data_IF_290196475079
#
_entry.id   IF_290196475079
#
_cell.length_a   1.000
_cell.length_b   1.000
_cell.length_c   1.000
_cell.angle_alpha   90.00
_cell.angle_beta   90.00
_cell.angle_gamma   90.00
#
_symmetry.space_group_name_H-M   'P 1'
#
loop_
_entity.id
_entity.type
_entity.pdbx_description
1 polymer ?
#
# COMPACT_ATOMS: atom_id res chain seq x y z
N UNK A 1 5.13 19.49 -0.74
CA UNK A 1 4.85 18.50 0.63
C UNK A 1 5.37 17.10 0.65
N UNK A 2 5.96 16.69 1.45
CA UNK A 2 6.63 15.15 1.84
C UNK A 2 6.14 13.86 2.06
N UNK A 3 5.30 13.10 1.53
CA UNK A 3 4.67 12.37 2.00
C UNK A 3 5.49 11.14 2.63
N UNK A 4 7.05 10.92 2.34
CA UNK A 4 7.71 10.29 2.61
C UNK A 4 8.91 10.91 3.66
N UNK A 5 9.34 10.42 5.25
CA UNK A 5 10.07 11.26 5.67
C UNK A 5 11.41 10.82 5.24
N UNK A 6 12.70 11.60 5.97
CA UNK A 6 13.97 11.07 5.70
C UNK A 6 14.61 10.59 6.83
N UNK A 7 15.06 9.14 6.76
CA UNK A 7 15.73 8.35 7.65
C UNK A 7 16.85 8.09 8.00
N UNK A 8 17.63 7.99 8.03
CA UNK A 8 19.35 7.30 8.04
C UNK A 8 19.24 5.42 8.61
N UNK A 9 17.78 4.70 7.97
CA UNK A 9 17.29 3.09 8.31
C UNK A 9 16.66 2.89 7.53
N UNK A 10 16.37 1.88 7.50
CA UNK A 10 15.51 1.05 6.63
C UNK A 10 14.02 1.60 7.02
N UNK A 11 13.22 1.89 4.98
CA UNK A 11 12.24 2.30 5.11
C UNK A 11 11.21 1.06 5.41
N UNK A 12 11.32 -0.30 4.61
CA UNK A 12 10.20 -1.45 4.33
C UNK A 12 11.92 -2.34 4.37
N UNK A 13 10.92 -3.50 5.27
CA UNK A 13 11.42 -4.98 5.27
C UNK A 13 10.51 -5.72 4.96
N UNK A 14 10.59 -7.11 3.89
CA UNK A 14 9.70 -7.80 3.93
C UNK A 14 10.26 -9.41 2.79
N UNK A 15 10.25 -9.98 3.38
CA UNK A 15 10.56 -11.45 3.14
C UNK A 15 12.19 -11.59 2.98
N UNK A 16 12.67 -10.64 4.25
CA UNK A 16 14.42 -10.90 4.23
C UNK A 16 15.10 -9.61 3.76
N UNK A 17 14.43 -8.76 2.79
CA UNK A 17 14.82 -7.91 1.92
C UNK A 17 14.48 -6.41 2.67
N UNK A 18 15.21 -5.55 2.82
CA UNK A 18 15.56 -4.47 3.43
C UNK A 18 15.91 -2.86 1.99
N UNK A 19 15.19 -2.26 2.53
CA UNK A 19 14.93 -1.27 1.44
C UNK A 19 15.00 0.16 2.12
N UNK A 20 16.16 1.07 2.19
CA UNK A 20 16.28 1.92 2.52
C UNK A 20 15.05 3.12 2.15
N UNK A 21 15.50 4.18 2.80
CA UNK A 21 14.60 5.53 2.67
C UNK A 21 14.46 5.76 0.67
N UNK A 22 16.20 6.22 0.85
CA UNK A 22 16.25 6.85 -0.57
C UNK A 22 16.26 5.07 -1.32
N UNK A 23 16.17 3.92 -1.58
CA UNK A 23 15.83 2.91 -1.93
C UNK A 23 14.15 3.05 -2.96
N UNK A 24 13.28 3.29 -1.25
CA UNK A 24 11.83 3.30 -1.53
C UNK A 24 11.70 4.34 -2.37
N UNK A 25 12.18 5.52 -2.36
CA UNK A 25 11.95 7.26 -3.41
C UNK A 25 12.81 6.60 -4.66
N UNK A 26 13.81 6.06 -4.90
CA UNK A 26 14.31 5.36 -6.66
C UNK A 26 12.92 3.99 -6.71
N UNK A 27 13.06 3.16 -6.12
CA UNK A 27 11.82 2.40 -6.46
C UNK A 27 10.63 2.69 -7.07
N UNK A 28 9.57 3.41 -6.43
CA UNK A 28 8.97 4.93 -6.59
C UNK A 28 8.90 5.26 -7.73
N UNK A 29 10.00 5.72 -8.26
CA UNK A 29 10.71 6.52 -9.55
C UNK A 29 10.56 5.36 -10.50
N UNK A 30 11.39 4.41 -10.46
CA UNK A 30 10.97 3.54 -11.81
C UNK A 30 9.73 3.25 -11.76
N UNK A 31 8.88 3.22 -10.80
CA UNK A 31 7.68 2.69 -11.06
C UNK A 31 6.66 3.94 -11.88
N UNK A 32 7.02 4.89 -11.28
CA UNK A 32 6.66 6.29 -12.13
C UNK A 32 6.49 6.70 -13.35
N UNK A 33 7.95 6.18 -13.90
CA UNK A 33 8.58 6.24 -14.99
C UNK A 33 7.57 5.30 -16.08
N UNK A 34 7.94 4.35 -15.40
CA UNK A 34 6.96 3.15 -16.24
C UNK A 34 5.63 3.46 -16.93
N UNK A 35 5.24 3.87 -15.15
CA UNK A 35 3.27 4.15 -15.65
C UNK A 35 3.23 5.25 -16.36
N UNK A 36 3.49 6.31 -16.51
CA UNK A 36 3.89 7.65 -17.09
C UNK A 36 4.28 6.98 -18.60
N UNK A 37 5.37 6.09 -19.16
CA UNK A 37 5.57 5.50 -20.56
C UNK A 37 4.51 4.77 -20.82
N UNK A 38 3.75 3.72 -20.42
CA UNK A 38 2.68 3.08 -20.84
C UNK A 38 1.05 3.96 -21.24
N UNK A 39 0.90 4.17 -20.08
CA UNK A 39 -0.62 5.19 -19.73
C UNK A 39 -0.74 6.89 -19.25
N UNK A 40 0.32 6.78 -18.79
CA UNK A 40 0.21 8.44 -18.12
C UNK A 40 -1.08 8.61 -17.52
N UNK A 41 -1.09 7.78 -16.41
CA UNK A 41 -2.35 7.90 -15.26
C UNK A 41 -2.50 8.96 -14.77
N UNK A 42 -4.26 8.98 -15.34
CA UNK A 42 -5.08 10.16 -14.12
C UNK A 42 -5.50 8.81 -13.19
N UNK A 43 -5.89 7.66 -13.62
CA UNK A 43 -6.63 7.09 -12.14
C UNK A 43 -6.08 5.64 -12.42
N UNK A 44 -5.11 5.04 -11.30
CA UNK A 44 -4.20 3.68 -10.92
C UNK A 44 -5.14 2.69 -10.28
N UNK A 45 -5.37 1.53 -10.61
CA UNK A 45 -5.75 0.59 -9.71
C UNK A 45 -4.24 0.02 -9.08
N UNK A 46 -4.50 -0.34 -7.87
CA UNK A 46 -3.42 -1.16 -7.64
C UNK A 46 -4.24 -2.39 -7.17
N UNK A 47 -3.82 -3.48 -7.72
CA UNK A 47 -4.50 -4.97 -7.23
C UNK A 47 -3.75 -5.90 -7.03
N UNK A 48 -2.99 -6.26 -6.01
CA UNK A 48 -2.13 -6.96 -5.59
C UNK A 48 -2.05 -7.24 -3.85
N UNK A 49 -1.29 -8.45 -3.48
CA UNK A 49 -0.99 -8.48 -1.99
C UNK A 49 -0.13 -7.73 -1.70
N UNK A 50 -0.31 -7.37 -0.25
CA UNK A 50 0.59 -6.63 0.36
C UNK A 50 2.25 -6.89 0.02
N UNK A 51 2.93 -5.89 -0.43
CA UNK A 51 4.38 -6.41 -0.73
C UNK A 51 5.12 -5.47 -0.23
N UNK A 52 6.66 -5.27 -0.60
CA UNK A 52 7.26 -4.17 -1.08
C UNK A 52 7.34 -3.51 -2.58
N UNK A 53 6.85 -4.34 -3.60
CA UNK A 53 6.34 -3.70 -4.82
C UNK A 53 4.93 -3.61 -5.19
N UNK A 54 3.90 -3.78 -3.90
CA UNK A 54 3.07 -3.01 -4.05
C UNK A 54 2.91 -1.34 -3.25
N UNK A 55 3.59 -1.55 -2.32
CA UNK A 55 4.20 -0.13 -1.88
C UNK A 55 5.39 0.71 -2.92
N UNK A 56 5.99 0.14 -3.37
CA UNK A 56 6.55 0.97 -5.05
C UNK A 56 5.57 1.28 -6.10
N UNK A 57 4.43 0.69 -6.26
CA UNK A 57 3.31 0.59 -7.32
C UNK A 57 2.42 1.86 -6.27
N UNK A 58 2.06 1.91 -5.50
CA UNK A 58 1.31 2.91 -4.76
C UNK A 58 1.78 4.28 -4.75
N UNK A 59 2.98 4.38 -4.08
CA UNK A 59 4.00 5.78 -4.44
C UNK A 59 4.62 6.31 -5.64
N UNK A 60 4.28 5.10 -6.80
CA UNK A 60 4.68 5.01 -7.71
C UNK A 60 3.75 6.07 -8.53
N UNK A 61 2.18 5.31 -8.56
CA UNK A 61 0.99 6.13 -8.77
C UNK A 61 1.12 7.75 -8.16
N UNK A 62 1.38 7.64 -7.06
CA UNK A 62 1.60 9.01 -6.16
C UNK A 62 2.65 9.90 -6.77
N UNK A 63 3.63 9.71 -7.44
CA UNK A 63 4.54 10.65 -8.17
C UNK A 63 3.80 10.85 -9.58
N UNK A 64 3.10 10.03 -9.99
CA UNK A 64 2.75 10.40 -11.49
C UNK A 64 1.53 11.83 -11.02
N UNK A 65 0.74 11.78 -10.11
CA UNK A 65 -0.03 12.70 -9.38
C UNK A 65 -1.81 11.95 -10.48
N UNK A 66 -1.16 10.68 -10.01
CA UNK A 66 -2.69 9.69 -10.77
C UNK A 66 -3.26 9.56 -9.41
N UNK A 67 -4.75 9.24 -9.45
CA UNK A 67 -5.72 8.85 -8.21
C UNK A 67 -5.32 7.51 -8.30
N UNK A 68 -5.17 7.26 -6.99
CA UNK A 68 -4.59 5.41 -6.79
C UNK A 68 -6.06 5.31 -6.17
N UNK A 69 -6.53 3.95 -6.69
CA UNK A 69 -7.41 2.66 -6.22
C UNK A 69 -6.80 1.86 -5.56
N UNK A 70 -6.35 1.74 -4.30
CA UNK A 70 -6.33 0.32 -3.83
C UNK A 70 -7.40 -0.97 -3.94
N UNK A 71 -7.17 -1.50 -4.73
CA UNK A 71 -8.44 -2.76 -4.49
C UNK A 71 -8.18 -4.19 -3.44
N UNK A 72 -8.96 -5.05 -3.03
CA UNK A 72 -9.31 -6.15 -2.23
C UNK A 72 -8.79 -7.13 -2.98
N UNK A 73 -7.40 -7.62 -3.60
CA UNK A 73 -7.13 -8.76 -4.13
C UNK A 73 -7.57 -10.38 -4.22
N UNK A 74 -8.36 -10.16 -3.60
CA UNK A 74 -9.61 -11.42 -3.04
C UNK A 74 -10.80 -11.22 -3.84
N UNK A 75 -10.97 -9.91 -4.61
CA UNK A 75 -11.99 -9.72 -5.07
C UNK A 75 -12.27 -10.41 -6.45
N UNK A 76 -13.03 -10.97 -7.14
CA UNK A 76 -13.19 -11.71 -8.07
C UNK A 76 -13.30 -10.94 -9.38
N UNK A 77 -13.50 -11.83 -10.28
CA UNK A 77 -13.47 -10.59 -11.49
C UNK A 77 -14.21 -9.86 -12.25
N UNK A 78 -15.56 -10.55 -11.35
CA UNK A 78 -17.12 -9.15 -11.44
C UNK A 78 -17.07 -8.27 -10.29
N UNK A 79 -16.42 -8.68 -9.24
CA UNK A 79 -15.89 -7.37 -8.16
C UNK A 79 -15.23 -6.54 -9.01
N UNK A 80 -14.17 -6.61 -9.20
CA UNK A 80 -12.88 -5.65 -9.75
C UNK A 80 -13.91 -5.40 -11.07
N UNK A 81 -14.49 -6.39 -12.31
CA UNK A 81 -15.06 -5.23 -13.38
C UNK A 81 -16.26 -4.17 -12.87
N UNK A 82 -16.89 -3.85 -11.69
CA UNK A 82 -17.98 -3.17 -11.10
C UNK A 82 -17.33 -2.32 -10.79
N UNK A 83 -15.81 -2.01 -10.08
CA UNK A 83 -14.86 -0.78 -10.07
C UNK A 83 -14.22 -0.34 -11.20
N UNK A 84 -13.54 -1.50 -12.66
CA UNK A 84 -13.23 -0.89 -13.39
C UNK A 84 -14.29 -0.23 -14.25
N UNK A 85 -15.15 -0.37 -14.08
CA UNK A 85 -16.28 0.18 -15.08
C UNK A 85 -16.98 1.50 -14.49
N UNK A 86 -17.08 1.52 -12.73
CA UNK A 86 -16.95 2.87 -12.14
C UNK A 86 -15.90 3.90 -12.39
N UNK A 87 -14.52 3.70 -11.62
CA UNK A 87 -13.61 4.32 -11.95
C UNK A 87 -12.96 4.71 -13.41
N UNK A 88 -13.30 3.96 -14.07
CA UNK A 88 -12.48 4.25 -15.59
C UNK A 88 -10.56 3.75 -15.44
N UNK A 89 -10.23 3.20 -15.36
CA UNK A 89 -9.00 3.49 -14.99
C UNK A 89 -8.28 3.56 -16.07
N UNK A 90 -7.14 4.19 -16.20
CA UNK A 90 -6.03 4.41 -17.24
C UNK A 90 -4.85 3.03 -16.95
N UNK A 91 -4.67 2.74 -15.81
CA UNK A 91 -3.72 1.56 -15.36
C UNK A 91 -4.14 0.82 -14.15
N UNK A 92 -3.98 -0.42 -14.88
CA UNK A 92 -3.87 -1.47 -13.44
C UNK A 92 -2.67 -2.22 -13.02
N UNK A 93 -1.89 -1.70 -11.98
CA UNK A 93 -0.94 -2.78 -11.82
C UNK A 93 -1.30 -3.63 -10.40
N UNK A 94 -1.02 -5.47 -11.28
CA UNK A 94 -0.83 -6.24 -10.73
C UNK A 94 -0.02 -6.91 -10.50
N UNK A 95 0.11 -8.20 -9.69
CA UNK A 95 0.68 -9.21 -9.76
C UNK A 95 0.77 -10.17 -10.83
N UNK A 96 1.72 -11.02 -11.05
CA UNK A 96 1.66 -11.90 -12.78
C UNK A 96 1.05 -13.04 -12.33
N UNK A 97 0.57 -13.28 -10.83
CA UNK A 97 -0.38 -14.18 -10.80
C UNK A 97 -1.80 -14.09 -10.31
N UNK A 98 -2.09 -12.61 -10.60
CA UNK A 98 -3.66 -11.93 -10.48
C UNK A 98 -3.92 -11.36 -11.82
N UNK A 99 -2.59 -11.29 -12.48
CA UNK A 99 -2.96 -10.84 -13.86
C UNK A 99 -4.09 -11.61 -14.54
N UNK A 100 -4.66 -12.76 -14.68
CA UNK A 100 -5.78 -13.50 -15.60
C UNK A 100 -6.82 -12.44 -14.95
N UNK A 101 -7.35 -12.34 -13.32
CA UNK A 101 -8.76 -12.19 -13.10
C UNK A 101 -8.55 -10.76 -13.49
N UNK A 102 -7.52 -9.91 -13.39
CA UNK A 102 -7.63 -8.33 -14.44
C UNK A 102 -8.12 -8.60 -15.34
N UNK A 103 -7.61 -9.84 -16.13
CA UNK A 103 -7.90 -9.74 -17.92
C UNK A 103 -9.03 -10.06 -18.09
N UNK A 104 -9.91 -10.92 -16.86
CA UNK A 104 -11.49 -11.36 -17.24
C UNK A 104 -12.04 -9.61 -16.57
N UNK A 105 -11.92 -9.40 -15.61
CA UNK A 105 -12.53 -8.13 -15.45
C UNK A 105 -12.40 -7.04 -16.00
N UNK A 106 -11.71 -6.86 -17.32
CA UNK A 106 -11.82 -5.83 -18.09
C UNK A 106 -12.72 -6.49 -19.36
N UNK A 107 -12.89 -7.33 -19.70
CA UNK A 107 -13.93 -8.38 -20.77
C UNK A 107 -14.80 -7.93 -19.86
N UNK A 108 -15.34 -8.71 -18.95
CA UNK A 108 -16.60 -8.24 -18.12
C UNK A 108 -17.01 -6.59 -18.48
N UNK A 109 -15.94 -5.78 -17.80
CA UNK A 109 -16.09 -4.15 -18.02
C UNK A 109 -16.67 -3.91 -19.12
N UNK A 110 -15.82 -4.68 -20.21
CA UNK A 110 -16.11 -4.15 -21.72
C UNK A 110 -15.00 -2.67 -21.52
N UNK A 111 -14.05 -2.66 -21.18
CA UNK A 111 -13.32 -1.73 -21.00
C UNK A 111 -11.87 -2.14 -21.42
N UNK A 112 -10.41 -0.87 -21.40
CA UNK A 112 -9.52 -1.32 -22.05
C UNK A 112 -8.84 -0.48 -21.08
N UNK A 113 -7.53 -0.66 -20.59
CA UNK A 113 -6.55 0.08 -19.74
C UNK A 113 -5.15 -0.91 -19.88
N UNK A 114 -3.77 -0.09 -19.95
CA UNK A 114 -2.93 -0.44 -19.54
C UNK A 114 -3.12 -1.52 -17.97
N UNK A 115 -2.02 -2.72 -18.28
CA UNK A 115 -2.10 -3.65 -17.24
C UNK A 115 -0.52 -4.02 -17.08
N UNK A 116 -0.05 -3.63 -15.72
CA UNK A 116 1.33 -3.64 -15.50
C UNK A 116 1.66 -4.40 -14.80
N UNK A 117 2.56 -5.74 -14.49
CA UNK A 117 3.09 -6.66 -13.11
C UNK A 117 4.31 -6.21 -12.77
N UNK A 118 4.61 -6.78 -11.22
CA UNK A 118 6.03 -6.62 -11.10
C UNK A 118 7.54 -6.65 -11.93
N UNK A 119 7.05 -7.96 -12.97
CA UNK A 119 7.96 -8.03 -13.55
C UNK A 119 8.15 -6.95 -15.31
N UNK A 120 7.06 -6.24 -15.49
CA UNK A 120 7.09 -5.11 -16.45
C UNK A 120 7.86 -3.76 -15.54
N UNK A 121 8.38 -4.19 -14.66
CA UNK A 121 9.03 -2.91 -14.22
C UNK A 121 10.50 -3.42 -13.97
N UNK A 122 11.39 -2.37 -15.06
CA UNK A 122 12.73 -2.42 -14.29
C UNK A 122 13.40 -1.81 -13.18
N UNK A 123 14.03 -2.68 -12.28
CA UNK A 123 14.51 -1.77 -11.36
C UNK A 123 15.89 -2.37 -11.37
N UNK A 124 16.84 -2.68 -11.79
CA UNK A 124 18.11 -2.84 -12.25
C UNK A 124 19.03 -1.68 -11.72
N UNK A 125 18.24 -0.87 -12.14
CA UNK A 125 18.65 0.29 -12.58
C UNK A 125 18.81 1.76 -11.65
N UNK A 126 17.85 1.42 -10.72
CA UNK A 126 17.14 2.24 -9.49
C UNK A 126 18.27 2.91 -8.73
N UNK A 127 19.44 2.38 -8.28
CA UNK A 127 20.44 3.07 -7.55
C UNK A 127 21.00 4.34 -8.41
N UNK A 128 20.90 4.26 -9.92
CA UNK A 128 21.18 5.54 -10.67
C UNK A 128 20.46 6.11 -10.63
N UNK A 129 18.95 5.99 -10.21
CA UNK A 129 17.80 7.31 -10.32
C UNK A 129 17.91 7.79 -9.13
N UNK A 130 17.65 9.38 -8.89
CA UNK A 130 17.33 10.00 -8.15
C UNK A 130 16.06 10.04 -6.92
N UNK A 131 16.44 9.60 -6.01
CA UNK A 131 15.58 9.54 -4.69
C UNK A 131 15.30 10.99 -4.69
N UNK A 132 14.21 11.56 -4.89
CA UNK A 132 13.74 12.80 -5.16
C UNK A 132 12.10 12.62 -4.16
N UNK A 133 12.26 13.19 -3.57
CA UNK A 133 10.78 13.55 -2.50
C UNK A 133 9.41 13.77 -3.52
N UNK A 134 8.58 13.13 -2.70
CA UNK A 134 7.14 13.62 -3.62
C UNK A 134 6.67 14.39 -3.22
N UNK A 135 6.56 15.53 -4.03
CA UNK A 135 6.04 16.91 -3.43
C UNK A 135 4.60 17.51 -4.12
N UNK A 136 3.80 18.22 -3.70
CA UNK A 136 2.29 18.43 -3.95
C UNK A 136 1.97 20.13 -4.04
N UNK A 137 1.48 20.72 -5.40
CA UNK A 137 1.40 22.03 -4.91
C UNK A 137 0.26 22.41 -4.67
N UNK A 138 -1.06 21.29 -5.27
CA UNK A 138 -2.69 21.31 -4.85
C UNK A 138 -2.57 19.98 -4.12
N UNK A 139 -3.07 20.45 -2.54
CA UNK A 139 -3.34 19.46 -2.26
C UNK A 139 -4.97 19.57 -1.85
N UNK A 140 -5.81 20.09 -2.40
CA UNK A 140 -7.42 19.73 -2.72
C UNK A 140 -7.52 18.49 -3.81
N UNK A 141 -6.70 18.10 -4.57
CA UNK A 141 -6.74 17.26 -5.43
C UNK A 141 -6.82 15.74 -4.31
N UNK A 142 -7.86 14.54 -5.51
CA UNK A 142 -7.77 13.76 -5.10
C UNK A 142 -6.64 12.70 -5.16
N UNK A 143 -6.14 12.18 -3.85
CA UNK A 143 -4.89 11.23 -3.80
C UNK A 143 -5.83 9.91 -3.97
N UNK A 144 -6.88 9.04 -3.60
CA UNK A 144 -6.91 7.91 -3.26
C UNK A 144 -8.53 7.80 -3.32
N UNK A 145 -9.18 6.83 -3.87
CA UNK A 145 -10.29 6.35 -3.83
C UNK A 145 -10.73 4.83 -3.40
N UNK A 146 -11.38 4.52 -2.41
CA UNK A 146 -11.46 3.79 -1.46
C UNK A 146 -12.52 3.41 -1.74
N UNK A 147 -12.76 1.66 -2.51
CA UNK A 147 -14.12 1.63 -2.61
C UNK A 147 -14.72 0.52 -0.91
N UNK A 148 -15.66 0.97 -0.75
CA UNK A 148 -16.59 0.57 0.59
C UNK A 148 -17.54 -0.32 0.22
N UNK A 149 -18.09 -1.45 0.98
CA UNK A 149 -19.34 -2.27 0.84
C UNK A 149 -20.72 -1.27 1.18
N UNK A 150 -21.27 -0.57 0.46
CA UNK A 150 -22.11 0.25 0.78
C UNK A 150 -23.62 -0.07 1.11
N UNK A 151 -24.36 0.58 2.28
CA UNK A 151 -25.26 0.16 2.67
C UNK A 151 -26.41 -0.59 1.68
N UNK A 152 -26.30 -0.12 0.44
CA UNK A 152 -27.12 -0.18 -0.77
C UNK A 152 -26.98 -1.34 -1.67
N UNK A 153 -26.14 -2.45 -0.75
CA UNK A 153 -25.77 -3.64 -1.98
C UNK A 153 -24.64 -3.28 -2.82
N UNK A 154 -24.16 -1.91 -3.17
CA UNK A 154 -23.18 -1.50 -4.41
C UNK A 154 -21.65 -1.01 -4.01
N UNK A 155 -20.49 -1.49 -4.46
CA UNK A 155 -19.77 -0.62 -3.83
C UNK A 155 -19.47 0.68 -4.00
N UNK A 156 -19.03 1.70 -3.29
CA UNK A 156 -18.77 2.97 -3.54
C UNK A 156 -17.41 3.56 -3.17
N UNK A 157 -17.18 4.41 -4.14
CA UNK A 157 -15.93 4.63 -4.02
C UNK A 157 -15.61 6.30 -2.77
N UNK A 158 -14.93 6.46 -1.68
CA UNK A 158 -14.94 7.26 -1.08
C UNK A 158 -13.16 7.87 -1.57
N UNK A 159 -13.75 9.62 -2.11
CA UNK A 159 -12.79 10.07 -2.41
C UNK A 159 -11.96 10.59 -1.29
N UNK A 160 -10.88 10.79 -1.47
CA UNK A 160 -9.60 11.41 0.03
C UNK A 160 -8.51 12.51 -0.89
N UNK A 161 -8.53 13.44 -0.45
CA UNK A 161 -7.87 14.18 -1.34
C UNK A 161 -6.34 14.35 -0.41
N UNK A 162 -5.22 14.88 -0.83
CA UNK A 162 -4.12 15.16 -0.42
C UNK A 162 -4.27 15.95 1.06
N UNK A 163 -5.01 16.94 1.18
CA UNK A 163 -5.55 17.35 2.70
C UNK A 163 -6.03 16.58 3.37
N UNK A 164 -6.89 15.62 3.03
CA UNK A 164 -7.34 14.52 3.69
C UNK A 164 -6.31 13.69 4.83
N UNK A 165 -5.74 13.01 3.88
CA UNK A 165 -4.43 12.54 4.10
C UNK A 165 -3.59 12.85 4.80
N UNK A 166 -2.91 14.64 4.99
CA UNK A 166 -2.02 14.78 5.53
C UNK A 166 -2.52 15.41 6.74
N UNK A 167 -4.01 15.71 7.26
CA UNK A 167 -4.51 15.87 8.47
C UNK A 167 -4.44 14.86 9.23
N UNK A 168 -4.70 13.76 8.28
CA UNK A 168 -5.12 12.30 9.51
C UNK A 168 -3.42 12.23 9.76
N UNK A 169 -2.58 12.18 9.19
CA UNK A 169 -1.26 11.99 9.35
C UNK A 169 -0.57 12.75 10.45
N UNK A 170 -0.70 14.17 10.39
CA UNK A 170 -0.37 15.02 11.06
C UNK A 170 -1.05 14.91 12.65
N UNK A 171 -2.35 14.64 12.80
CA UNK A 171 -3.01 14.29 14.02
C UNK A 171 -2.30 13.06 15.04
N UNK A 172 -2.33 12.22 14.11
CA UNK A 172 -1.61 10.72 14.80
C UNK A 172 -0.09 10.64 15.18
N UNK A 173 0.30 11.75 13.94
CA UNK A 173 2.43 12.02 14.19
C UNK A 173 2.38 13.27 15.33
N UNK A 174 1.92 14.27 15.10
CA UNK A 174 2.13 15.47 16.44
C UNK A 174 1.35 15.72 17.29
N UNK A 175 -0.01 15.74 16.90
CA UNK A 175 -1.05 16.10 18.28
C UNK A 175 -0.81 14.52 19.36
N UNK A 176 -1.14 13.25 18.64
CA UNK A 176 -1.14 11.93 19.70
C UNK A 176 0.48 11.30 20.23
N UNK A 177 1.17 11.69 18.71
CA UNK A 177 2.60 11.28 18.59
C UNK A 177 2.55 9.56 18.87
N UNK A 178 1.62 8.79 18.56
CA UNK A 178 1.40 7.42 18.13
C UNK A 178 2.94 7.06 17.38
N UNK A 179 3.03 7.88 16.09
CA UNK A 179 4.33 7.30 15.16
C UNK A 179 5.23 8.02 15.83
N UNK A 180 6.38 7.70 15.84
CA UNK A 180 7.60 8.70 15.93
C UNK A 180 9.27 7.51 15.25
N UNK A 181 10.08 8.37 14.72
CA UNK A 181 10.92 7.55 13.66
C UNK A 181 11.53 6.40 14.75
N UNK A 182 11.47 6.53 16.08
CA UNK A 182 12.23 5.39 16.57
C UNK A 182 11.98 4.09 16.62
N UNK A 183 10.44 4.76 16.36
CA UNK A 183 9.33 3.15 16.60
C UNK A 183 9.53 1.90 14.92
N UNK A 184 9.04 1.09 14.82
CA UNK A 184 9.13 0.13 13.57
C UNK A 184 7.41 -0.37 13.49
N UNK A 185 6.92 -0.41 12.66
CA UNK A 185 5.59 -0.65 12.47
C UNK A 185 5.41 -1.71 12.10
N UNK A 186 4.25 -2.48 11.67
CA UNK A 186 4.05 -3.86 11.28
C UNK A 186 3.11 -3.98 10.65
N UNK A 187 2.88 -4.36 8.77
CA UNK A 187 1.95 -4.01 8.24
C UNK A 187 1.33 -5.19 8.20
N UNK A 188 0.24 -5.88 8.47
CA UNK A 188 -0.55 -7.56 8.62
C UNK A 188 -1.60 -6.71 8.50
N UNK A 189 -2.67 -6.14 7.94
CA UNK A 189 -3.68 -6.08 7.54
C UNK A 189 -4.06 -5.65 5.75
N UNK A 190 -4.79 -5.82 5.12
CA UNK A 190 -4.38 -5.50 3.72
C UNK A 190 -4.62 -3.85 3.49
N UNK A 191 -3.24 -3.21 2.74
CA UNK A 191 -3.75 -1.75 1.96
C UNK A 191 -4.79 -1.28 1.45
N UNK A 192 -5.40 -2.26 0.34
CA UNK A 192 -6.37 -1.52 0.29
C UNK A 192 -8.02 -1.33 0.99
N UNK A 193 -7.69 -0.76 2.89
CA UNK A 193 -8.46 -0.37 3.60
C UNK A 193 -8.05 0.95 3.98
N UNK A 194 -8.77 1.83 4.03
CA UNK A 194 -7.70 2.92 4.83
C UNK A 194 -7.71 3.16 6.12
N UNK A 195 -7.90 2.41 7.08
CA UNK A 195 -6.97 2.31 8.84
C UNK A 195 -5.41 1.90 8.54
N UNK A 196 -5.31 0.27 7.75
CA UNK A 196 -4.26 0.22 7.94
C UNK A 196 -2.93 0.72 6.84
N UNK A 197 -3.87 1.52 5.53
CA UNK A 197 -2.96 1.75 4.70
C UNK A 197 -2.66 3.25 5.37
N UNK A 198 -3.33 4.45 6.13
CA UNK A 198 -2.68 4.95 7.03
C UNK A 198 -1.72 5.00 7.68
N UNK A 199 -2.66 4.20 8.53
CA UNK A 199 -1.80 3.45 10.23
C UNK A 199 -0.53 3.08 9.98
N UNK A 200 -0.51 2.02 8.84
CA UNK A 200 0.52 0.76 9.09
C UNK A 200 1.59 1.35 7.74
N UNK A 201 0.89 2.33 7.13
CA UNK A 201 2.31 2.15 5.85
C UNK A 201 2.28 3.82 5.82
N UNK A 202 1.17 4.78 5.80
CA UNK A 202 1.60 6.45 5.21
C UNK A 202 2.56 7.10 6.37
N UNK A 203 1.26 6.92 7.33
CA UNK A 203 1.88 8.08 8.55
C UNK A 203 3.25 6.94 9.02
N UNK A 204 3.92 6.12 9.86
CA UNK A 204 4.95 5.57 9.73
C UNK A 204 5.95 6.11 8.68
N UNK A 205 5.70 5.90 7.44
CA UNK A 205 6.84 6.39 6.77
C UNK A 205 7.19 7.88 6.63
N UNK A 206 5.79 8.54 6.86
CA UNK A 206 5.63 10.05 6.98
C UNK A 206 7.18 10.20 7.75
N UNK A 207 6.92 9.92 9.35
CA UNK A 207 7.98 10.32 10.45
C UNK A 207 8.93 9.58 10.27
N UNK A 208 9.44 8.63 9.11
CA UNK A 208 10.84 8.06 9.40
C UNK A 208 11.04 6.82 10.05
N UNK A 209 9.54 6.10 10.51
CA UNK A 209 10.27 4.63 10.76
C UNK A 209 10.02 3.75 9.90
N UNK A 210 10.27 2.32 10.45
CA UNK A 210 10.71 1.15 9.33
C UNK A 210 9.12 0.36 9.58
N UNK A 211 8.43 -0.14 8.52
CA UNK A 211 7.87 -0.67 8.56
C UNK A 211 8.08 -1.96 7.93
N UNK A 212 7.85 -3.17 8.84
CA UNK A 212 8.02 -4.62 8.23
C UNK A 212 6.30 -4.93 7.88
N UNK A 213 6.77 -6.08 6.75
CA UNK A 213 5.11 -6.75 5.90
C UNK A 213 5.38 -8.14 6.61
N UNK A 214 4.05 -8.50 7.26
CA UNK A 214 4.16 -9.78 7.49
C UNK A 214 3.83 -11.01 6.57
N UNK A 215 4.74 -11.88 6.70
CA UNK A 215 4.54 -12.93 5.16
C UNK A 215 3.44 -13.62 5.22
N UNK A 216 2.16 -13.26 6.30
CA UNK A 216 0.96 -14.31 6.29
C UNK A 216 0.21 -13.75 7.92
N UNK A 217 -0.80 -13.96 7.83
CA UNK A 217 -1.76 -14.07 9.06
C UNK A 217 -1.75 -15.21 10.06
N UNK A 218 -1.09 -16.26 10.13
CA UNK A 218 -0.35 -17.25 10.80
C UNK A 218 0.32 -16.27 12.59
N UNK A 219 0.17 -17.29 13.26
CA UNK A 219 0.61 -16.92 14.31
C UNK A 219 1.97 -16.57 14.37
N UNK A 220 3.10 -18.13 13.64
CA UNK A 220 4.19 -18.34 12.87
C UNK A 220 4.69 -16.50 12.55
N UNK A 221 4.37 -16.29 11.36
CA UNK A 221 4.76 -15.23 10.69
C UNK A 221 4.57 -14.38 11.29
N UNK A 222 3.77 -14.07 12.13
CA UNK A 222 3.13 -12.46 13.03
C UNK A 222 4.81 -12.79 14.53
N UNK A 223 4.64 -13.69 14.87
CA UNK A 223 5.33 -13.71 15.77
C UNK A 223 6.92 -13.77 15.70
N UNK A 224 7.56 -13.88 14.55
CA UNK A 224 8.88 -14.24 13.25
C UNK A 224 9.09 -12.40 13.43
N UNK A 225 7.77 -11.77 12.57
CA UNK A 225 8.01 -10.46 12.43
C UNK A 225 7.96 -9.45 13.73
N UNK A 226 7.13 -9.57 14.76
CA UNK A 226 7.53 -8.93 15.81
C UNK A 226 8.80 -9.06 16.86
N UNK A 227 8.98 -10.31 16.20
CA UNK A 227 10.83 -10.13 17.42
C UNK A 227 11.41 -10.18 16.09
N UNK A 228 11.51 -10.09 15.27
CA UNK A 228 12.82 -10.03 14.15
C UNK A 228 12.99 -8.34 13.94
N UNK A 229 11.61 -7.91 13.47
CA UNK A 229 11.31 -5.97 13.89
C UNK A 229 11.37 -5.77 14.96
N UNK A 230 11.79 -6.01 16.46
CA UNK A 230 11.22 -5.10 17.41
C UNK A 230 10.21 -4.20 17.32
N UNK A 231 8.82 -4.69 16.71
CA UNK A 231 7.58 -4.04 16.88
C UNK A 231 7.34 -3.30 17.54
N UNK A 232 7.04 -1.81 17.64
CA UNK A 232 6.29 -1.50 18.43
C UNK A 232 5.20 -0.63 18.17
N UNK A 233 4.64 -1.59 16.95
CA UNK A 233 3.12 -0.83 16.49
C UNK A 233 2.53 -2.09 15.75
N UNK A 234 1.06 -2.08 16.00
CA UNK A 234 0.08 -3.20 15.51
C UNK A 234 -0.87 -2.51 14.62
N UNK A 235 -1.03 -2.18 13.82
CA UNK A 235 -2.75 -2.36 13.74
C UNK A 235 -3.64 -2.95 13.22
N UNK A 236 -4.21 -3.41 14.11
CA UNK A 236 -5.68 -4.26 14.17
C UNK A 236 -7.03 -3.83 14.34
N UNK A 237 -7.57 -5.21 13.90
CA UNK A 237 -8.84 -4.89 14.52
C UNK A 237 -9.31 -6.40 15.55
N UNK A 238 -10.57 -5.67 16.22
CA UNK A 238 -10.79 -6.86 17.28
C UNK A 238 -10.15 -8.27 16.86
N UNK A 239 -10.80 -8.62 16.02
CA UNK A 239 -10.88 -10.32 15.63
C UNK A 239 -8.82 -11.16 15.18
N UNK A 240 -8.37 -9.64 15.20
CA UNK A 240 -6.93 -10.18 14.86
C UNK A 240 -6.37 -10.41 16.50
N UNK A 241 -6.78 -9.57 17.01
CA UNK A 241 -5.87 -9.89 18.30
C UNK A 241 -6.69 -10.97 19.52
N UNK A 242 -7.83 -11.45 19.28
CA UNK A 242 -8.25 -12.90 19.54
C UNK A 242 -7.96 -13.95 19.07
N UNK A 243 -7.41 -13.83 17.71
CA UNK A 243 -6.62 -15.20 17.16
C UNK A 243 -5.40 -15.15 17.67
N UNK A 244 -4.42 -13.78 17.92
CA UNK A 244 -3.11 -13.79 18.17
C UNK A 244 -3.13 -14.03 19.57
N UNK A 245 -3.96 -13.69 20.69
CA UNK A 245 -4.31 -14.59 21.96
C UNK A 245 -4.88 -15.75 22.22
N UNK A 246 -5.37 -16.43 21.33
CA UNK A 246 -5.38 -17.94 21.32
C UNK A 246 -4.55 -18.66 20.73
N UNK A 247 -3.55 -18.59 19.33
CA UNK A 247 -2.39 -18.51 19.13
C UNK A 247 -0.97 -18.35 20.56
N UNK A 248 -1.14 -17.96 21.20
CA UNK A 248 -0.23 -17.55 22.32
C UNK A 248 -0.23 -18.65 23.69
N UNK A 249 -1.76 -18.66 24.06
CA UNK A 249 -2.41 -19.31 24.72
C UNK A 249 -1.71 -21.43 24.53
N UNK A 250 -2.02 -21.33 23.35
CA UNK A 250 -2.26 -23.05 22.86
C UNK A 250 -0.28 -22.83 22.52
N UNK A 251 0.74 -22.21 22.50
CA UNK A 251 1.58 -21.98 23.08
C UNK A 251 2.26 -22.51 24.00
N UNK A 252 1.77 -22.17 24.80
CA UNK A 252 2.05 -22.30 26.21
C UNK A 252 1.68 -23.80 26.55
N UNK A 253 0.37 -23.80 26.66
CA UNK A 253 -0.16 -24.97 27.03
C UNK A 253 0.63 -26.40 26.54
N UNK A 254 1.74 -26.06 25.72
CA UNK A 254 2.31 -26.60 25.13
C UNK A 254 3.69 -26.89 25.93
N UNK A 255 4.27 -26.05 26.88
CA UNK A 255 5.56 -26.27 27.73
C UNK A 255 5.07 -26.51 29.18
#
# INVERSE_FOLDING_TARGET
MILIGKADKPAVVHRGRCFSYNQLLQYSTCYAQRFAAVAQPRMAIVFAENSAEWIFAFYGCVRTGAITVPVDVQSTAGELAYIVGDCKPDLIFTTSSKRAVVEEALTIAGAKCAVLTEEDIDVSAADSVAADEITFDDLSQTMLIIYTSGTTGSPKGVMLSYKNVLFNINSVSQSVKIFTPERNTMILLPLHHIFPLLGSLVAPLYVGETVYIADGLNAESIIKTLNEGKINIVIGVPRLYELLSQGIMASNARL
#
